data_IF_040547820999
#
_entry.id   IF_040547820999
#
_cell.length_a   1.000
_cell.length_b   1.000
_cell.length_c   1.000
_cell.angle_alpha   90.00
_cell.angle_beta   90.00
_cell.angle_gamma   90.00
#
_symmetry.space_group_name_H-M   'P 1'
#
loop_
_entity.id
_entity.type
_entity.pdbx_description
1 polymer ?
#
# COMPACT_ATOMS: atom_id res chain seq x y z
N UNK A 1 25.46 44.07 27.68
CA UNK A 1 26.56 44.05 26.64
C UNK A 1 25.17 42.40 26.41
N UNK A 2 25.68 41.27 27.61
CA UNK A 2 25.22 40.15 27.36
C UNK A 2 23.82 39.58 27.33
N UNK A 3 22.33 40.53 27.44
CA UNK A 3 21.22 40.53 27.36
C UNK A 3 20.85 40.44 25.61
N UNK A 4 21.89 40.60 24.85
CA UNK A 4 21.55 41.58 23.60
C UNK A 4 21.97 39.54 22.99
N UNK A 5 23.30 38.82 23.25
CA UNK A 5 23.35 38.04 22.62
C UNK A 5 23.33 37.04 22.79
N UNK A 6 22.10 36.78 24.34
CA UNK A 6 21.29 35.34 24.79
C UNK A 6 19.90 36.09 24.28
N UNK A 7 19.30 36.83 23.70
CA UNK A 7 18.12 37.05 23.08
C UNK A 7 18.39 36.96 21.42
N UNK A 8 19.28 37.11 20.75
CA UNK A 8 19.38 36.36 19.86
C UNK A 8 19.48 34.51 19.26
N UNK A 9 20.38 34.37 20.19
CA UNK A 9 20.75 32.45 20.68
C UNK A 9 19.01 32.49 20.73
N UNK A 10 18.49 32.65 21.33
CA UNK A 10 16.60 31.88 22.28
C UNK A 10 16.05 32.07 20.91
N UNK A 11 16.25 33.45 20.01
CA UNK A 11 15.67 33.50 18.29
C UNK A 11 16.22 33.17 17.60
N UNK A 12 17.02 32.67 17.53
CA UNK A 12 17.54 31.53 16.22
C UNK A 12 17.08 30.01 16.61
N UNK A 13 17.36 29.56 17.87
CA UNK A 13 16.52 28.65 18.59
C UNK A 13 14.94 28.10 18.39
N UNK A 14 13.95 29.32 18.31
CA UNK A 14 13.08 29.10 18.20
C UNK A 14 12.52 29.20 16.95
N UNK A 15 13.24 29.91 15.88
CA UNK A 15 13.34 29.58 14.49
C UNK A 15 13.74 27.94 13.87
N UNK A 16 14.52 27.94 14.39
CA UNK A 16 15.10 25.91 14.07
C UNK A 16 13.76 25.54 14.72
N UNK A 17 13.60 25.57 15.78
CA UNK A 17 12.16 24.81 16.25
C UNK A 17 10.67 24.83 15.58
N UNK A 18 10.25 26.28 14.96
CA UNK A 18 9.60 26.09 13.99
C UNK A 18 9.55 25.77 12.44
N UNK A 19 10.60 25.39 12.46
CA UNK A 19 11.06 24.96 10.78
C UNK A 19 10.84 22.88 11.10
N UNK A 20 10.83 22.62 12.52
CA UNK A 20 10.87 21.63 13.03
C UNK A 20 9.53 20.75 12.66
N UNK A 21 8.50 21.62 13.14
CA UNK A 21 6.91 21.18 13.25
C UNK A 21 6.38 21.30 11.86
N UNK A 22 7.12 21.94 10.91
CA UNK A 22 6.46 21.58 9.67
C UNK A 22 6.87 19.70 9.11
N UNK A 23 8.01 19.49 9.42
CA UNK A 23 8.56 17.99 8.94
C UNK A 23 7.60 17.37 9.94
N UNK A 24 6.57 17.38 11.12
CA UNK A 24 5.93 16.05 11.52
C UNK A 24 4.61 16.31 10.50
N UNK A 25 4.39 16.20 9.89
CA UNK A 25 3.33 15.97 8.51
C UNK A 25 3.87 15.38 7.49
N UNK A 26 4.32 14.33 7.82
CA UNK A 26 4.78 13.24 7.04
C UNK A 26 3.85 12.17 7.17
N UNK A 27 3.42 11.51 6.20
CA UNK A 27 2.44 10.41 6.03
C UNK A 27 2.81 8.87 6.38
N UNK A 28 4.53 9.27 6.22
CA UNK A 28 5.15 7.56 6.79
C UNK A 28 4.28 6.84 7.83
N UNK A 29 4.30 5.42 7.85
CA UNK A 29 4.13 4.36 8.68
C UNK A 29 2.77 3.97 8.20
N UNK A 30 2.45 2.84 8.98
CA UNK A 30 1.70 1.92 9.32
C UNK A 30 -0.38 2.46 9.08
N UNK A 31 -1.06 2.68 8.46
CA UNK A 31 -2.28 2.82 8.89
C UNK A 31 -3.19 1.44 8.71
N UNK A 32 -4.59 1.77 9.39
CA UNK A 32 -5.36 0.37 8.87
C UNK A 32 -6.98 0.95 8.98
N UNK A 33 -8.06 0.48 8.17
CA UNK A 33 -9.51 0.84 8.42
C UNK A 33 -9.80 -0.15 9.32
N UNK A 34 -11.03 -0.07 9.84
CA UNK A 34 -11.88 -0.87 10.79
C UNK A 34 -11.98 -2.30 10.24
N UNK A 35 -12.33 -2.41 8.96
CA UNK A 35 -12.52 -3.86 8.55
C UNK A 35 -11.29 -4.11 7.80
N UNK A 36 -9.88 -4.05 8.28
CA UNK A 36 -9.12 -4.97 8.07
C UNK A 36 -8.16 -4.73 6.83
N UNK A 37 -8.19 -3.47 6.50
CA UNK A 37 -7.17 -2.84 5.01
C UNK A 37 -6.12 -1.91 5.79
N UNK A 38 -4.64 -2.19 5.08
CA UNK A 38 -3.90 -1.88 5.73
C UNK A 38 -3.37 -1.09 4.65
N UNK A 39 -2.67 0.35 4.92
CA UNK A 39 -1.48 0.90 4.12
C UNK A 39 0.11 1.19 4.98
N UNK A 40 0.64 0.69 3.94
CA UNK A 40 2.07 1.16 4.92
C UNK A 40 2.41 1.81 3.97
N UNK A 41 2.69 3.25 4.03
CA UNK A 41 3.64 4.63 3.38
C UNK A 41 4.98 4.10 3.64
N UNK A 42 6.00 3.96 2.63
CA UNK A 42 7.77 4.28 3.22
C UNK A 42 8.28 5.01 2.88
N UNK A 43 9.35 5.38 3.47
CA UNK A 43 9.90 6.36 3.11
C UNK A 43 10.42 6.78 1.97
N UNK A 44 11.03 5.60 1.65
CA UNK A 44 11.75 5.58 -0.12
C UNK A 44 10.32 5.82 -1.48
N UNK A 45 9.41 6.79 -0.92
CA UNK A 45 8.07 6.78 -2.26
C UNK A 45 7.50 5.71 -2.27
N UNK A 46 7.85 4.45 -1.70
CA UNK A 46 7.12 3.30 -2.03
C UNK A 46 5.88 2.87 -1.12
N UNK A 47 4.62 2.28 -1.10
CA UNK A 47 3.35 1.80 -0.61
C UNK A 47 3.09 0.27 -0.87
N UNK A 48 2.66 0.07 0.31
CA UNK A 48 1.91 -1.68 0.20
C UNK A 48 0.54 -0.94 0.64
N UNK A 49 -0.17 -1.95 -0.10
CA UNK A 49 -1.61 -2.27 0.61
C UNK A 49 -2.15 -3.28 0.45
N UNK A 50 -2.93 -4.04 1.66
CA UNK A 50 -2.96 -5.21 2.00
C UNK A 50 -4.37 -5.39 2.26
N UNK A 51 -5.36 -5.79 1.65
CA UNK A 51 -6.99 -5.81 1.80
C UNK A 51 -6.96 -7.65 2.81
N UNK A 52 -7.29 -7.65 4.20
CA UNK A 52 -7.68 -9.32 4.19
C UNK A 52 -8.52 -9.76 4.41
N UNK A 53 -10.07 -9.14 3.65
CA UNK A 53 -11.29 -9.77 3.56
C UNK A 53 -11.97 -9.26 2.41
N UNK A 54 -12.67 -10.33 1.87
CA UNK A 54 -12.98 -11.45 1.76
C UNK A 54 -12.02 -12.34 1.25
N UNK A 55 -10.86 -11.88 0.30
CA UNK A 55 -9.48 -12.28 -0.10
C UNK A 55 -8.82 -11.63 -0.03
N UNK A 56 -7.54 -12.02 0.17
CA UNK A 56 -6.21 -11.60 0.51
C UNK A 56 -5.45 -10.74 -0.57
N UNK A 57 -5.75 -9.76 -0.63
CA UNK A 57 -4.88 -8.97 -2.10
C UNK A 57 -4.54 -8.12 -1.28
N UNK A 58 -3.28 -8.05 -2.36
CA UNK A 58 -2.57 -6.73 -2.21
C UNK A 58 -2.28 -5.95 -3.43
N UNK A 59 -1.62 -5.23 -2.96
CA UNK A 59 -0.76 -3.85 -4.23
C UNK A 59 0.25 -3.11 -4.05
N UNK A 60 1.17 -3.06 -4.69
CA UNK A 60 2.55 -2.08 -3.80
C UNK A 60 2.46 -1.04 -5.46
N UNK A 61 3.16 0.25 -4.83
CA UNK A 61 3.56 0.73 -5.91
C UNK A 61 4.22 2.33 -4.91
N UNK A 62 4.20 3.26 -6.03
CA UNK A 62 4.87 4.45 -5.69
C UNK A 62 3.50 5.63 -5.13
N UNK A 63 4.24 6.28 -3.95
CA UNK A 63 3.44 7.69 -3.54
C UNK A 63 4.23 8.64 -3.84
N UNK A 64 3.49 10.09 -4.20
CA UNK A 64 3.58 10.95 -3.94
C UNK A 64 2.48 12.10 -3.31
N UNK A 65 3.25 13.27 -2.88
CA UNK A 65 2.29 13.93 -1.87
C UNK A 65 2.28 15.09 -2.81
N UNK A 66 1.16 15.94 -2.63
CA UNK A 66 1.06 17.38 -3.39
C UNK A 66 0.00 17.80 -2.31
N UNK A 67 0.65 19.09 -1.64
CA UNK A 67 0.24 19.44 -0.60
C UNK A 67 -0.08 18.44 0.72
N UNK A 68 -1.48 18.26 0.96
CA UNK A 68 -1.99 17.34 1.91
C UNK A 68 -2.77 16.26 1.33
N UNK A 69 -2.69 15.88 0.47
CA UNK A 69 -3.23 15.22 -0.61
C UNK A 69 -1.81 13.82 -1.17
N UNK A 70 -2.08 12.58 -0.64
CA UNK A 70 -1.07 11.61 -1.58
C UNK A 70 -1.51 11.17 -2.69
N UNK A 71 -0.84 10.77 -4.07
CA UNK A 71 -1.49 10.13 -5.11
C UNK A 71 -0.94 8.91 -5.18
N UNK A 72 -1.11 7.51 -5.13
CA UNK A 72 -0.94 6.07 -5.27
C UNK A 72 -0.97 5.93 -6.37
N UNK A 73 0.10 5.24 -7.02
CA UNK A 73 0.61 5.21 -8.43
C UNK A 73 0.60 3.02 -7.99
N UNK A 74 -0.14 2.48 -8.78
CA UNK A 74 0.11 0.72 -8.97
C UNK A 74 1.14 0.89 -9.49
N UNK A 75 2.37 -0.37 -9.02
CA UNK A 75 3.62 -0.67 -9.88
C UNK A 75 3.00 -2.55 -9.77
N UNK A 76 2.96 -3.22 -11.23
CA UNK A 76 2.09 -4.68 -11.37
C UNK A 76 3.89 -5.38 -11.38
N UNK A 77 3.86 -6.24 -10.19
CA UNK A 77 4.51 -6.93 -9.88
C UNK A 77 4.65 -8.46 -10.86
N UNK A 78 5.69 -8.59 -12.02
CA UNK A 78 5.07 -9.87 -12.54
C UNK A 78 6.45 -11.05 -12.62
N UNK A 79 5.74 -12.24 -12.45
CA UNK A 79 6.80 -13.53 -12.50
C UNK A 79 7.26 -14.09 -13.89
N UNK A 80 8.35 -14.66 -14.01
CA UNK A 80 8.58 -15.38 -15.31
C UNK A 80 8.11 -16.43 -15.09
N UNK A 81 7.12 -17.08 -16.14
CA UNK A 81 6.70 -18.66 -16.43
C UNK A 81 7.99 -19.22 -17.67
N UNK A 82 8.09 -20.37 -17.41
CA UNK A 82 8.77 -20.66 -18.19
C UNK A 82 8.26 -22.21 -18.78
N UNK A 83 8.00 -22.78 -19.75
CA UNK A 83 7.83 -24.06 -19.94
C UNK A 83 8.48 -24.16 -20.71
N UNK A 84 8.45 -26.03 -20.47
CA UNK A 84 9.96 -27.00 -20.84
C UNK A 84 9.56 -28.01 -21.53
N UNK A 85 10.02 -28.88 -22.06
CA UNK A 85 9.64 -30.24 -22.66
C UNK A 85 10.60 -31.01 -21.37
N UNK A 86 10.24 -32.45 -21.46
CA UNK A 86 10.54 -33.12 -20.85
C UNK A 86 12.25 -33.46 -20.94
N UNK A 87 12.83 -32.82 -22.13
CA UNK A 87 14.11 -32.83 -21.85
C UNK A 87 15.02 -31.50 -21.57
N UNK A 88 14.61 -30.92 -20.87
CA UNK A 88 14.63 -29.56 -20.26
C UNK A 88 14.77 -28.52 -21.50
N UNK A 89 14.50 -28.40 -23.06
CA UNK A 89 14.40 -27.47 -24.20
C UNK A 89 13.52 -26.69 -23.75
N UNK A 90 13.75 -25.35 -23.36
CA UNK A 90 12.39 -24.29 -22.87
C UNK A 90 11.76 -24.22 -24.51
N UNK A 91 10.55 -24.41 -24.02
CA UNK A 91 9.29 -24.14 -25.32
C UNK A 91 8.45 -22.58 -25.71
N UNK A 92 8.74 -22.34 -24.19
CA UNK A 92 7.96 -20.70 -24.23
C UNK A 92 8.73 -19.79 -22.63
N UNK A 93 8.85 -18.77 -23.00
CA UNK A 93 8.48 -17.88 -21.28
C UNK A 93 7.52 -16.79 -21.89
N UNK A 94 6.79 -16.59 -20.58
CA UNK A 94 5.94 -15.31 -20.35
C UNK A 94 5.64 -15.00 -19.14
N UNK A 95 5.63 -13.61 -19.15
CA UNK A 95 5.07 -13.00 -17.94
C UNK A 95 3.89 -13.16 -17.97
N UNK A 96 3.76 -13.40 -16.37
CA UNK A 96 2.75 -13.39 -15.57
C UNK A 96 2.19 -12.51 -14.53
N UNK A 97 1.25 -11.59 -14.03
CA UNK A 97 1.73 -11.29 -12.71
C UNK A 97 1.82 -12.52 -11.84
N UNK A 98 2.62 -11.84 -10.89
CA UNK A 98 3.13 -12.25 -9.58
C UNK A 98 1.78 -12.66 -8.21
N UNK A 99 2.42 -13.40 -7.99
CA UNK A 99 1.42 -13.90 -6.48
C UNK A 99 1.96 -13.44 -5.12
N UNK A 100 3.11 -12.87 -5.08
CA UNK A 100 3.40 -12.05 -4.40
C UNK A 100 4.33 -10.83 -4.82
N UNK A 101 5.13 -10.72 -3.58
CA UNK A 101 5.74 -9.00 -3.83
C UNK A 101 7.38 -9.16 -4.71
N UNK A 102 7.47 -10.65 -4.70
CA UNK A 102 8.84 -10.84 -5.44
C UNK A 102 8.98 -11.35 -6.75
N UNK A 103 9.34 -10.83 -7.48
CA UNK A 103 9.74 -11.69 -8.68
C UNK A 103 10.20 -12.80 -8.60
N UNK A 104 9.76 -14.07 -9.57
CA UNK A 104 10.14 -15.09 -8.80
C UNK A 104 10.26 -15.55 -10.79
N UNK A 105 10.74 -16.74 -10.70
CA UNK A 105 11.15 -17.80 -12.31
C UNK A 105 10.14 -18.79 -11.75
N UNK A 106 9.26 -18.90 -12.38
CA UNK A 106 7.94 -20.37 -12.62
C UNK A 106 8.84 -21.07 -13.70
N UNK A 107 9.35 -22.53 -13.51
CA UNK A 107 9.77 -23.12 -14.43
C UNK A 107 8.64 -24.26 -14.17
N UNK A 108 7.49 -24.25 -15.06
CA UNK A 108 6.35 -25.00 -15.46
C UNK A 108 7.20 -26.73 -16.48
N UNK A 109 7.55 -27.77 -15.88
CA UNK A 109 7.81 -28.56 -16.65
C UNK A 109 6.96 -29.64 -17.29
N UNK A 110 6.33 -29.89 -18.39
CA UNK A 110 5.08 -30.36 -19.22
C UNK A 110 5.50 -31.92 -18.65
N UNK A 111 5.01 -31.80 -17.21
CA UNK A 111 4.82 -33.61 -16.89
C UNK A 111 3.82 -33.34 -17.43
N UNK A 112 3.35 -34.36 -18.14
CA UNK A 112 1.82 -35.03 -18.28
C UNK A 112 1.17 -34.59 -17.38
N UNK A 113 0.19 -33.66 -17.61
CA UNK A 113 -1.28 -33.17 -17.22
C UNK A 113 -2.41 -33.87 -16.12
N UNK A 114 -1.73 -34.28 -15.44
CA UNK A 114 -1.41 -35.26 -14.18
C UNK A 114 -1.04 -35.82 -12.76
N UNK A 115 0.37 -35.12 -12.71
CA UNK A 115 1.04 -34.57 -11.52
C UNK A 115 0.91 -33.62 -10.77
N UNK A 116 0.20 -32.74 -10.83
CA UNK A 116 -0.62 -31.97 -10.20
C UNK A 116 -2.06 -31.23 -10.99
N UNK A 117 -3.00 -31.55 -10.48
CA UNK A 117 -4.27 -30.73 -11.07
C UNK A 117 -3.81 -29.60 -11.24
N UNK A 118 -4.49 -28.94 -12.57
CA UNK A 118 -4.18 -27.46 -12.64
C UNK A 118 -5.21 -26.52 -11.80
N UNK A 119 -5.94 -27.38 -11.02
CA UNK A 119 -6.56 -27.29 -10.05
C UNK A 119 -6.24 -26.63 -8.42
N UNK A 120 -5.19 -27.51 -8.22
CA UNK A 120 -4.40 -26.86 -6.98
C UNK A 120 -3.31 -25.27 -7.08
N UNK A 121 -3.37 -25.24 -8.43
CA UNK A 121 -2.33 -24.09 -8.65
C UNK A 121 -3.30 -22.92 -9.16
N UNK A 122 -4.39 -23.25 -9.71
CA UNK A 122 -5.73 -22.33 -9.59
C UNK A 122 -5.80 -22.19 -8.25
N UNK A 123 -6.54 -22.77 -7.28
CA UNK A 123 -6.51 -22.26 -5.86
C UNK A 123 -5.67 -21.49 -4.77
N UNK A 124 -4.52 -21.87 -5.44
CA UNK A 124 -3.29 -20.49 -4.71
C UNK A 124 -3.45 -19.61 -5.56
N UNK A 125 -3.63 -19.85 -6.68
CA UNK A 125 -3.75 -17.88 -7.35
C UNK A 125 -5.21 -17.32 -7.03
N UNK A 126 -6.35 -17.70 -6.51
CA UNK A 126 -7.18 -17.68 -6.15
C UNK A 126 -7.54 -17.03 -4.67
N UNK A 127 -6.31 -17.21 -3.82
CA UNK A 127 -6.68 -16.78 -2.44
C UNK A 127 -5.68 -15.51 -2.45
N UNK A 128 -4.25 -15.59 -3.27
CA UNK A 128 -3.99 -14.07 -2.84
C UNK A 128 -3.68 -13.67 -4.02
N UNK A 129 -4.13 -12.34 -4.33
CA UNK A 129 -4.02 -11.82 -5.70
C UNK A 129 -3.16 -10.27 -5.57
N UNK A 130 -1.96 -10.15 -6.51
CA UNK A 130 -2.23 -9.13 -6.91
C UNK A 130 -3.00 -8.09 -7.38
N UNK A 131 -3.63 -6.97 -6.68
CA UNK A 131 -4.59 -6.34 -7.74
C UNK A 131 -4.64 -4.41 -7.77
N UNK A 132 -4.24 -4.04 -8.49
CA UNK A 132 -4.52 -2.91 -8.56
C UNK A 132 -5.99 -1.62 -8.67
N UNK A 133 -6.91 -2.94 -8.75
CA UNK A 133 -8.30 -1.83 -8.35
C UNK A 133 -8.53 -1.61 -7.44
N UNK A 134 -8.26 -2.26 -6.12
CA UNK A 134 -8.17 -2.02 -4.46
C UNK A 134 -7.38 -0.82 -4.40
N UNK A 135 -7.09 -0.39 -4.73
CA UNK A 135 -6.72 1.09 -4.35
C UNK A 135 -6.72 2.20 -4.30
N UNK A 136 -6.80 2.48 -3.33
CA UNK A 136 -7.83 4.26 -3.75
C UNK A 136 -6.41 5.32 -4.21
N UNK A 137 -6.89 5.73 -5.60
CA UNK A 137 -5.93 7.00 -6.69
C UNK A 137 -5.34 7.80 -5.68
N UNK A 138 -6.26 8.81 -4.67
CA UNK A 138 -5.35 9.84 -3.94
C UNK A 138 -6.13 9.27 -2.43
N UNK A 139 -5.32 9.93 -1.43
CA UNK A 139 -5.39 10.09 -0.09
C UNK A 139 -5.81 11.31 0.45
N UNK A 140 -6.26 12.09 1.43
CA UNK A 140 -6.06 13.37 2.02
C UNK A 140 -5.60 12.81 2.94
N UNK A 141 -4.28 13.35 3.72
CA UNK A 141 -3.68 13.04 4.96
C UNK A 141 -4.19 14.31 5.55
N UNK A 142 -4.79 14.03 7.10
CA UNK A 142 -5.12 14.86 8.20
C UNK A 142 -5.14 14.32 9.25
N UNK A 143 -4.54 15.21 10.31
CA UNK A 143 -4.58 14.36 12.06
C UNK A 143 -4.27 13.38 11.56
N UNK A 144 -2.77 12.13 11.18
CA UNK A 144 -2.15 11.46 11.49
C UNK A 144 -3.57 10.25 11.02
N UNK A 145 -4.31 10.77 9.75
CA UNK A 145 -5.72 9.59 9.14
C UNK A 145 -5.29 9.80 7.61
N UNK A 146 -5.78 9.29 6.81
CA UNK A 146 -5.63 8.82 5.54
C UNK A 146 -6.93 8.99 5.08
N UNK A 147 -7.79 9.69 4.34
CA UNK A 147 -9.43 9.84 4.06
C UNK A 147 -9.44 9.36 2.30
N UNK A 148 -10.15 8.80 2.08
CA UNK A 148 -10.29 8.47 0.05
C UNK A 148 -11.50 9.78 -0.17
N UNK A 149 -11.17 9.54 -1.46
CA UNK A 149 -12.14 10.84 -1.74
C UNK A 149 -13.49 10.32 -2.36
N UNK A 150 -14.46 10.66 -2.38
CA UNK A 150 -16.13 10.27 -3.24
C UNK A 150 -15.78 10.64 -4.76
N UNK A 151 -16.46 9.92 -5.15
CA UNK A 151 -16.72 10.38 -6.51
C UNK A 151 -16.95 11.64 -7.43
N UNK A 152 -17.08 12.36 -6.56
CA UNK A 152 -17.23 13.66 -6.59
C UNK A 152 -15.80 14.51 -5.88
N UNK A 153 -15.09 13.71 -6.15
CA UNK A 153 -13.16 14.89 -5.61
C UNK A 153 -13.58 14.81 -4.22
N UNK A 154 -14.54 15.03 -3.00
CA UNK A 154 -14.58 15.28 -1.98
C UNK A 154 -14.26 14.42 -0.58
N UNK A 155 -13.38 14.68 0.22
CA UNK A 155 -12.74 13.62 0.90
C UNK A 155 -14.08 13.00 2.06
N UNK A 156 -13.83 11.92 2.33
CA UNK A 156 -14.73 11.30 2.84
C UNK A 156 -14.36 10.85 4.60
N UNK A 157 -15.14 11.97 5.14
CA UNK A 157 -14.30 12.24 6.79
C UNK A 157 -15.86 11.84 7.69
N UNK A 158 -17.13 11.26 6.90
CA UNK A 158 -17.96 10.84 8.08
C UNK A 158 -18.27 9.60 8.25
N UNK A 159 -18.86 9.56 9.72
CA UNK A 159 -19.12 8.29 9.97
C UNK A 159 -19.50 6.80 9.53
N UNK A 160 -19.29 5.87 9.62
CA UNK A 160 -20.29 4.91 8.94
C UNK A 160 -20.73 4.11 9.70
N UNK A 161 -21.88 3.60 9.89
CA UNK A 161 -22.80 2.78 10.97
C UNK A 161 -22.44 1.63 10.54
N UNK A 162 -22.04 0.79 11.12
CA UNK A 162 -21.87 -1.12 10.72
C UNK A 162 -23.59 -1.94 11.41
N UNK A 163 -23.49 -2.73 10.27
CA UNK A 163 -24.18 -3.36 9.96
C UNK A 163 -24.76 -4.22 11.35
N UNK A 164 -23.68 -4.92 11.44
CA UNK A 164 -23.88 -5.61 12.42
C UNK A 164 -24.31 -5.14 13.99
N UNK A 165 -23.47 -3.97 14.23
CA UNK A 165 -23.20 -3.52 15.91
C UNK A 165 -24.04 -2.70 15.73
N UNK A 166 -24.92 -2.02 14.73
CA UNK A 166 -25.35 -0.50 14.95
C UNK A 166 -24.23 0.54 15.48
N UNK A 167 -22.87 0.51 15.62
CA UNK A 167 -22.04 1.21 16.52
C UNK A 167 -21.79 2.35 14.87
N UNK A 168 -21.40 3.18 15.17
CA UNK A 168 -20.33 4.45 14.29
C UNK A 168 -19.33 4.40 14.47
N UNK A 169 -18.19 4.12 13.36
CA UNK A 169 -16.62 4.07 13.23
C UNK A 169 -16.05 4.97 12.11
N UNK A 170 -15.21 5.66 12.92
CA UNK A 170 -14.51 6.88 11.73
C UNK A 170 -14.36 6.47 10.70
N UNK A 171 -14.72 6.91 9.88
CA UNK A 171 -13.63 6.73 7.90
C UNK A 171 -12.57 7.08 7.81
N UNK A 172 -11.70 6.48 7.32
CA UNK A 172 -10.09 6.67 6.87
C UNK A 172 -9.19 5.61 7.61
N UNK A 173 -8.13 5.66 7.40
CA UNK A 173 -7.15 4.81 7.30
C UNK A 173 -6.36 5.41 8.75
N UNK A 174 -6.43 5.16 10.05
CA UNK A 174 -6.23 5.45 11.21
C UNK A 174 -4.51 4.89 11.33
N UNK A 175 -3.29 5.83 11.99
CA UNK A 175 -2.27 5.16 11.68
C UNK A 175 -1.77 5.12 12.97
N UNK A 176 -1.37 3.48 12.94
CA UNK A 176 -1.21 1.84 13.74
C UNK A 176 0.24 2.52 14.75
N UNK A 177 1.43 2.68 14.34
CA UNK A 177 2.59 2.79 14.08
C UNK A 177 3.41 2.58 13.13
N UNK A 178 4.95 2.22 13.58
CA UNK A 178 5.78 1.48 12.41
C UNK A 178 5.99 0.11 13.32
#
# INVERSE_FOLDING_TARGET
>A
MFNFTTNIVIFILLLFYSVRIECQNICIGKYSTYYGEIIFIYEDSTFKYINGYPRHQWAKGIWRTCHDTLYLTYTPVYDTLRVYTRENFLIKASLTLSYDEYPTQINHILINRNLLPEKDFSLILNICKQDGSIIPEKLLFRRKKLYEFDEFGKPIITKYRSISTNRKFKSGYSYVGN
#
